data_IF_640970990773
#
_entry.id   IF_640970990773
#
_cell.length_a   1.000
_cell.length_b   1.000
_cell.length_c   1.000
_cell.angle_alpha   90.00
_cell.angle_beta   90.00
_cell.angle_gamma   90.00
#
_symmetry.space_group_name_H-M   'P 1'
#
loop_
_entity.id
_entity.type
_entity.pdbx_description
1 polymer ?
#
# COMPACT_ATOMS: atom_id res chain seq x y z
N UNK A 1 0.92 -4.46 -14.80
CA UNK A 1 1.85 -4.34 -14.05
C UNK A 1 1.72 -4.96 -12.71
N UNK A 2 2.83 -5.84 -12.19
CA UNK A 2 2.61 -7.05 -11.23
C UNK A 2 3.00 -5.84 -9.94
N UNK A 3 2.30 -6.70 -9.05
CA UNK A 3 2.17 -6.34 -7.98
C UNK A 3 2.73 -7.68 -6.77
N UNK A 4 3.39 -7.17 -6.01
CA UNK A 4 4.05 -8.05 -4.61
C UNK A 4 3.78 -7.97 -3.84
N UNK A 5 3.81 -8.53 -2.70
CA UNK A 5 3.03 -8.01 -1.19
C UNK A 5 4.15 -8.60 -0.55
N UNK A 6 4.80 -7.84 0.58
CA UNK A 6 5.32 -7.77 1.90
C UNK A 6 5.16 -8.63 2.51
N UNK A 7 5.55 -9.34 4.16
CA UNK A 7 4.74 -10.37 4.66
C UNK A 7 4.05 -9.49 5.79
N UNK A 8 4.66 -8.57 6.15
CA UNK A 8 4.22 -7.34 6.90
C UNK A 8 2.74 -7.18 6.27
N UNK A 9 2.76 -6.72 5.18
CA UNK A 9 1.47 -5.76 4.36
C UNK A 9 0.61 -7.11 4.08
N UNK A 10 0.67 -8.72 3.92
CA UNK A 10 -0.17 -9.52 3.68
C UNK A 10 -0.80 -9.88 4.96
N UNK A 11 -0.51 -10.08 6.54
CA UNK A 11 -0.83 -9.96 7.90
C UNK A 11 -2.21 -9.09 7.84
N UNK A 12 -1.27 -7.84 7.72
CA UNK A 12 -2.39 -6.42 7.79
C UNK A 12 -3.78 -6.84 7.29
N UNK A 13 -3.76 -7.14 5.97
CA UNK A 13 -5.00 -7.53 4.83
C UNK A 13 -5.20 -8.67 5.55
N UNK A 14 -5.17 -10.04 5.79
CA UNK A 14 -5.59 -10.95 5.96
C UNK A 14 -6.47 -10.76 7.99
N UNK A 15 -5.61 -9.83 8.22
CA UNK A 15 -6.58 -9.15 9.51
C UNK A 15 -7.66 -8.43 9.47
N UNK A 16 -8.11 -8.03 8.30
CA UNK A 16 -9.26 -7.00 7.83
C UNK A 16 -10.55 -7.61 7.73
N UNK A 17 -11.60 -6.90 8.35
CA UNK A 17 -12.65 -7.50 7.80
C UNK A 17 -13.21 -7.00 6.15
N UNK A 18 -14.16 -8.47 5.55
CA UNK A 18 -14.07 -8.07 4.22
C UNK A 18 -14.22 -7.12 3.27
N UNK A 19 -14.94 -5.81 4.13
CA UNK A 19 -15.56 -4.66 3.22
C UNK A 19 -14.29 -4.18 3.11
N UNK A 20 -13.58 -3.97 3.89
CA UNK A 20 -12.11 -3.02 4.35
C UNK A 20 -11.15 -3.76 3.04
N UNK A 21 -10.96 -5.40 3.61
CA UNK A 21 -9.91 -6.04 1.91
C UNK A 21 -10.37 -5.42 0.91
N UNK A 22 -11.58 -5.34 0.58
CA UNK A 22 -12.34 -5.39 -0.69
C UNK A 22 -11.67 -3.50 -1.27
N UNK A 23 -11.79 -2.43 -0.15
CA UNK A 23 -11.83 -1.51 -0.92
C UNK A 23 -9.88 -1.06 -0.84
N UNK A 24 -8.96 -2.17 0.05
CA UNK A 24 -7.54 -1.87 -0.36
C UNK A 24 -7.35 -2.37 -1.44
N UNK A 25 -7.74 -3.72 -2.11
CA UNK A 25 -7.26 -4.34 -3.03
C UNK A 25 -7.94 -3.46 -3.78
N UNK A 26 -8.83 -2.94 -4.48
CA UNK A 26 -9.40 -2.22 -5.38
C UNK A 26 -8.62 -0.90 -5.50
N UNK A 27 -8.14 -0.09 -4.49
CA UNK A 27 -6.99 0.39 -4.21
C UNK A 27 -6.02 0.51 -5.09
N UNK A 28 -4.64 -0.60 -4.86
CA UNK A 28 -3.95 -1.09 -5.13
C UNK A 28 -4.02 -1.41 -6.76
N UNK A 29 -5.28 -2.05 -7.09
CA UNK A 29 -5.29 -2.74 -8.35
C UNK A 29 -5.31 -1.18 -9.39
N UNK A 30 -5.87 -0.19 -8.88
CA UNK A 30 -5.26 1.15 -9.77
C UNK A 30 -4.28 1.61 -9.53
N UNK A 31 -3.46 1.19 -8.91
CA UNK A 31 -1.75 1.62 -9.21
C UNK A 31 -1.91 1.77 -10.57
N UNK A 32 -0.56 2.95 -11.25
CA UNK A 32 -0.28 3.89 -10.69
C UNK A 32 -1.05 4.72 -10.16
N UNK A 33 -2.89 4.78 -10.38
CA UNK A 33 -3.72 5.92 -10.23
C UNK A 33 -4.24 5.90 -8.36
N UNK A 34 -4.57 6.79 -8.18
CA UNK A 34 -4.90 7.43 -7.04
C UNK A 34 -4.49 8.31 -6.29
N UNK A 35 -4.62 8.66 -4.93
CA UNK A 35 -3.99 9.92 -3.67
C UNK A 35 -2.69 9.44 -3.59
N UNK A 36 -1.72 9.37 -4.45
CA UNK A 36 -0.48 8.95 -4.44
C UNK A 36 0.65 10.52 -4.01
N UNK A 37 1.62 9.97 -2.79
CA UNK A 37 2.69 10.68 -2.95
C UNK A 37 3.83 10.34 -2.42
N UNK A 38 4.56 10.76 -2.54
CA UNK A 38 6.62 10.27 -2.13
C UNK A 38 5.91 10.57 -0.59
N UNK A 39 6.64 9.23 -0.39
CA UNK A 39 6.90 8.92 1.11
C UNK A 39 8.11 9.63 1.37
N UNK A 40 8.07 10.48 2.18
CA UNK A 40 9.12 11.47 2.80
C UNK A 40 10.65 10.85 3.44
N UNK A 41 10.55 9.82 4.06
CA UNK A 41 11.09 8.80 5.11
C UNK A 41 11.59 8.02 4.53
N UNK A 42 11.48 7.77 2.98
CA UNK A 42 12.42 6.60 2.58
C UNK A 42 12.30 6.50 1.11
N UNK A 43 13.52 7.19 0.62
CA UNK A 43 13.68 7.72 -1.00
C UNK A 43 13.00 6.39 -2.22
N UNK A 44 12.25 6.20 -2.87
CA UNK A 44 12.13 5.35 -3.49
C UNK A 44 10.51 4.93 -3.13
N UNK A 45 10.10 5.52 -1.91
CA UNK A 45 9.06 4.78 -1.36
C UNK A 45 7.60 5.71 -1.85
N UNK A 46 6.36 5.06 -1.67
CA UNK A 46 5.84 6.18 -2.35
C UNK A 46 4.32 5.68 -1.29
N UNK A 47 3.18 6.71 -1.05
CA UNK A 47 2.16 6.24 -0.09
C UNK A 47 0.74 6.64 -1.18
N UNK A 48 -0.09 5.31 -1.01
CA UNK A 48 -0.96 5.72 -1.47
C UNK A 48 -2.42 5.72 -0.36
N UNK A 49 -3.37 6.59 0.04
CA UNK A 49 -4.02 6.34 0.67
C UNK A 49 -5.83 6.12 0.44
N UNK A 50 -5.98 5.14 1.01
CA UNK A 50 -7.30 4.41 0.89
C UNK A 50 -8.29 5.21 1.70
N UNK A 51 -9.15 5.97 1.89
CA UNK A 51 -9.99 6.26 3.14
C UNK A 51 -8.74 7.10 4.35
N UNK A 52 -9.30 6.00 5.23
CA UNK A 52 -7.91 6.09 6.77
C UNK A 52 -6.85 5.25 6.23
N UNK A 53 -6.54 4.16 5.86
CA UNK A 53 -5.38 3.37 5.04
C UNK A 53 -4.41 4.07 4.84
N UNK A 54 -3.25 3.68 4.96
CA UNK A 54 -2.18 4.51 4.73
C UNK A 54 -1.47 3.15 4.06
N UNK A 55 -0.73 2.86 2.17
CA UNK A 55 -0.04 1.70 1.97
C UNK A 55 0.78 2.15 1.64
N UNK A 56 1.79 1.96 2.17
CA UNK A 56 3.81 2.20 1.52
C UNK A 56 3.55 1.40 0.74
N UNK A 57 4.47 1.59 -0.87
CA UNK A 57 4.94 0.90 -2.31
C UNK A 57 5.97 1.26 -2.90
N UNK A 58 6.96 0.84 -2.99
CA UNK A 58 7.50 1.19 -4.16
C UNK A 58 7.78 0.29 -5.23
N UNK A 59 8.98 0.55 -6.30
CA UNK A 59 8.89 -0.27 -7.61
C UNK A 59 10.60 -0.53 -7.74
N UNK A 60 10.19 -2.06 -7.27
CA UNK A 60 11.77 -2.43 -6.85
C UNK A 60 12.68 -2.79 -8.25
N UNK A 61 11.83 -2.99 -9.61
CA UNK A 61 11.70 -2.82 -10.82
C UNK A 61 10.86 -2.52 -11.68
N UNK A 62 11.34 -2.54 -12.70
CA UNK A 62 10.42 -1.80 -14.08
C UNK A 62 9.15 -2.69 -13.95
N UNK A 63 7.78 -2.03 -13.82
CA UNK A 63 7.19 -3.42 -14.31
C UNK A 63 6.09 -3.87 -12.83
N UNK A 64 7.09 -3.77 -11.59
CA UNK A 64 6.45 -4.51 -10.26
C UNK A 64 6.25 -3.62 -9.60
N UNK A 65 5.37 -3.24 -8.72
CA UNK A 65 5.24 -2.99 -7.60
C UNK A 65 4.84 -3.58 -6.36
N UNK A 66 5.90 -3.16 -5.44
CA UNK A 66 6.12 -3.57 -4.04
C UNK A 66 5.27 -3.17 -2.58
N UNK A 67 4.09 -3.96 -2.49
CA UNK A 67 3.15 -3.32 -1.12
C UNK A 67 4.25 -3.82 -0.17
N UNK A 68 4.72 -2.72 0.80
CA UNK A 68 5.80 -2.75 1.58
C UNK A 68 4.93 -2.85 3.11
N UNK A 69 4.12 -1.87 3.29
CA UNK A 69 3.36 -1.85 4.68
C UNK A 69 1.82 -1.00 4.63
N UNK A 70 1.08 -1.65 5.42
CA UNK A 70 -0.47 -0.79 5.31
C UNK A 70 -0.42 -0.69 6.79
N UNK A 71 -1.70 0.00 7.02
CA UNK A 71 -1.53 0.64 8.49
C UNK A 71 -2.62 1.75 8.39
N UNK A 72 -3.27 1.88 9.74
CA UNK A 72 -4.35 3.02 9.42
C UNK A 72 -3.49 4.36 9.88
N UNK A 73 -4.33 5.26 9.59
CA UNK A 73 -3.65 6.80 9.47
C UNK A 73 -2.66 7.08 11.01
N UNK A 74 -1.80 7.32 10.26
CA UNK A 74 -0.58 7.26 11.44
C UNK A 74 0.39 6.53 11.95
N UNK A 75 -0.45 5.09 11.86
CA UNK A 75 0.66 4.10 12.24
C UNK A 75 1.55 3.37 11.46
N UNK A 76 1.09 3.59 10.03
CA UNK A 76 2.24 3.33 8.90
C UNK A 76 3.55 3.81 8.79
N UNK A 77 3.82 5.39 9.93
CA UNK A 77 4.69 6.22 9.76
C UNK A 77 5.81 6.11 11.32
N UNK A 78 5.24 5.35 11.91
CA UNK A 78 6.00 5.07 13.09
C UNK A 78 7.27 4.00 12.99
#
# INVERSE_FOLDING_TARGET
>A
MRVEYARAAVKVINSMDRPTKQRIKAGIEKLPQGDIKPYKGSPGTYRLRVGDWRILFSYPEEGTILIEKIGPRGGVYK
#
